data_IF_118122612162
#
_entry.id   IF_118122612162
#
_cell.length_a   1.000
_cell.length_b   1.000
_cell.length_c   1.000
_cell.angle_alpha   90.00
_cell.angle_beta   90.00
_cell.angle_gamma   90.00
#
_symmetry.space_group_name_H-M   'P 1'
#
loop_
_entity.id
_entity.type
_entity.pdbx_description
1 polymer ?
#
# COMPACT_ATOMS: atom_id res chain seq x y z
N UNK A 1 -15.42 -13.67 0.60
CA UNK A 1 -15.07 -12.66 -0.01
C UNK A 1 -13.22 -12.54 0.03
N UNK A 2 -12.93 -13.83 -0.90
CA UNK A 2 -11.64 -13.89 -0.86
C UNK A 2 -10.37 -12.39 -0.41
N UNK A 3 -8.91 -13.13 0.15
CA UNK A 3 -8.45 -11.92 0.81
C UNK A 3 -8.11 -10.90 -0.51
N UNK A 4 -7.79 -11.37 -1.57
CA UNK A 4 -7.31 -10.56 -2.50
C UNK A 4 -8.61 -9.41 -3.29
N UNK A 5 -9.33 -9.89 -2.95
CA UNK A 5 -10.66 -9.11 -3.12
C UNK A 5 -11.07 -8.08 -2.11
N UNK A 6 -10.88 -8.61 -0.89
CA UNK A 6 -11.01 -7.64 0.49
C UNK A 6 -10.27 -6.29 0.54
N UNK A 7 -8.88 -6.75 0.08
CA UNK A 7 -7.99 -5.84 0.06
C UNK A 7 -8.02 -4.93 -0.96
N UNK A 8 -8.43 -4.94 -2.30
CA UNK A 8 -8.95 -4.04 -3.44
C UNK A 8 -10.18 -3.28 -2.75
N UNK A 9 -10.96 -3.84 -2.08
CA UNK A 9 -12.51 -3.27 -1.99
C UNK A 9 -11.74 -1.88 -0.93
N UNK A 10 -10.56 -2.37 0.10
CA UNK A 10 -9.85 -1.42 0.88
C UNK A 10 -9.34 -0.20 0.78
N UNK A 11 -8.57 -0.99 -0.28
CA UNK A 11 -7.81 0.25 -1.13
C UNK A 11 -8.65 0.98 -1.69
N UNK A 12 -9.57 0.73 -2.95
CA UNK A 12 -10.88 2.00 -3.24
C UNK A 12 -11.26 2.73 -2.59
N UNK A 13 -11.64 1.52 -1.16
CA UNK A 13 -12.08 3.18 -0.14
C UNK A 13 -11.55 3.95 0.99
N UNK A 14 -10.17 3.47 0.78
CA UNK A 14 -9.04 4.42 1.33
C UNK A 14 -8.47 5.56 0.28
N UNK A 15 -8.92 5.20 -1.07
CA UNK A 15 -8.58 6.33 -2.15
C UNK A 15 -9.57 6.91 -2.22
N UNK A 16 -11.45 6.55 -2.62
CA UNK A 16 -12.00 7.61 -1.92
C UNK A 16 -12.20 8.26 -0.69
N UNK A 17 -12.16 7.73 0.36
CA UNK A 17 -11.54 8.86 1.67
C UNK A 17 -10.36 9.97 1.39
N UNK A 18 -8.95 9.71 0.60
CA UNK A 18 -8.20 10.20 0.51
C UNK A 18 -9.01 12.03 -0.52
N UNK A 19 -9.61 11.69 -1.54
CA UNK A 19 -10.13 12.34 -2.46
C UNK A 19 -11.40 13.33 -1.50
N UNK A 20 -12.31 12.33 -0.68
CA UNK A 20 -12.61 13.43 0.27
C UNK A 20 -12.04 14.39 0.80
N UNK A 21 -11.33 14.07 1.32
CA UNK A 21 -10.44 14.80 2.63
C UNK A 21 -9.22 16.13 1.47
N UNK A 22 -9.51 15.80 -0.07
CA UNK A 22 -8.42 16.31 -0.50
C UNK A 22 -8.84 18.32 -0.48
N UNK A 23 -9.66 18.77 -0.55
CA UNK A 23 -10.11 19.76 -0.46
C UNK A 23 -10.14 20.64 0.93
N UNK A 24 -9.78 19.77 1.45
CA UNK A 24 -10.05 20.60 3.14
C UNK A 24 -9.15 20.16 3.95
N UNK A 25 -8.48 18.93 4.22
CA UNK A 25 -7.54 18.40 4.89
C UNK A 25 -6.84 17.42 4.00
N UNK A 26 -5.54 18.21 2.97
CA UNK A 26 -4.64 17.65 1.98
C UNK A 26 -3.62 17.05 2.81
N UNK A 27 -2.83 17.21 4.39
CA UNK A 27 -2.39 16.34 5.15
C UNK A 27 -3.23 14.87 5.14
N UNK A 28 -4.31 14.61 6.41
CA UNK A 28 -5.15 13.69 6.15
C UNK A 28 -5.03 12.70 5.14
N UNK A 29 -5.68 13.21 3.35
CA UNK A 29 -5.62 12.74 2.67
C UNK A 29 -4.49 12.24 2.14
N UNK A 30 -3.31 12.61 2.33
CA UNK A 30 -2.06 11.39 2.30
C UNK A 30 -2.59 10.67 3.13
N UNK A 31 -2.86 10.60 4.52
CA UNK A 31 -2.83 9.30 5.08
C UNK A 31 -3.51 8.06 4.56
N UNK A 32 -4.63 8.87 3.91
CA UNK A 32 -5.78 8.00 3.27
C UNK A 32 -4.98 7.40 1.86
N UNK A 33 -4.10 7.95 1.65
CA UNK A 33 -4.14 7.76 0.31
C UNK A 33 -2.53 6.76 0.14
N UNK A 34 -1.89 6.78 1.62
CA UNK A 34 -0.93 5.28 1.89
C UNK A 34 -1.04 4.77 1.69
N UNK A 35 -2.80 4.35 2.50
CA UNK A 35 -3.09 3.20 3.15
C UNK A 35 -4.06 2.26 1.96
N UNK A 36 -4.53 3.22 0.94
CA UNK A 36 -4.69 3.34 0.06
C UNK A 36 -3.50 1.69 -0.86
N UNK A 37 -2.70 2.59 -0.91
CA UNK A 37 -1.14 1.98 -1.45
C UNK A 37 -0.97 0.97 -1.03
N UNK A 38 -1.17 0.51 0.32
CA UNK A 38 -0.78 -0.46 1.61
C UNK A 38 -1.61 -1.43 1.11
N UNK A 39 -2.82 -0.87 1.35
CA UNK A 39 -3.60 -2.75 0.30
C UNK A 39 -3.91 -3.01 -1.08
N UNK A 40 -3.10 -2.01 -2.16
CA UNK A 40 -3.11 -2.59 -3.47
C UNK A 40 -1.71 -3.37 -3.11
N UNK A 41 -0.46 -2.78 -2.52
CA UNK A 41 0.44 -4.17 -2.12
C UNK A 41 -0.43 -5.85 -1.55
N UNK A 42 -0.78 -5.38 -0.56
CA UNK A 42 -0.87 -6.43 0.13
C UNK A 42 -2.36 -7.12 -0.41
N UNK A 43 -3.07 -6.84 -1.61
CA UNK A 43 -3.90 -7.59 -2.91
C UNK A 43 -3.11 -8.46 -3.68
N UNK A 44 -1.65 -8.12 -3.71
CA UNK A 44 -0.81 -8.40 -4.40
C UNK A 44 0.32 -9.45 -3.69
N UNK A 45 0.48 -9.35 -2.35
CA UNK A 45 1.21 -10.27 -1.91
C UNK A 45 0.40 -11.75 -1.60
N UNK A 46 -0.95 -11.28 -1.46
CA UNK A 46 -2.02 -12.22 -0.56
C UNK A 46 -2.48 -13.52 -2.05
N UNK A 47 -1.63 -13.48 -2.90
CA UNK A 47 -1.81 -14.36 -3.97
C UNK A 47 -0.07 -14.31 -4.83
N UNK A 48 1.18 -14.21 -3.67
CA UNK A 48 1.90 -14.68 -4.15
C UNK A 48 2.62 -16.26 -3.36
N UNK A 49 2.60 -17.41 -4.26
CA UNK A 49 2.35 -18.66 -4.24
C UNK A 49 4.26 -18.85 -3.45
N UNK A 50 5.10 -18.20 -3.83
CA UNK A 50 6.69 -18.46 -3.04
C UNK A 50 6.53 -17.97 -1.73
N UNK A 51 5.37 -17.72 -1.15
CA UNK A 51 5.67 -17.03 0.33
C UNK A 51 5.06 -17.64 1.19
N UNK A 52 5.09 -17.80 2.57
CA UNK A 52 4.36 -18.28 3.03
C UNK A 52 3.27 -17.58 3.77
N UNK A 53 2.36 -17.79 4.83
CA UNK A 53 0.97 -17.46 4.69
C UNK A 53 1.60 -16.08 5.70
N UNK A 54 2.44 -16.16 6.54
CA UNK A 54 2.54 -14.35 7.45
C UNK A 54 3.22 -13.34 6.36
N UNK A 55 3.59 -13.53 5.27
CA UNK A 55 4.64 -12.65 4.33
C UNK A 55 3.42 -12.47 3.47
N UNK A 56 2.67 -13.41 3.57
CA UNK A 56 0.96 -12.85 2.31
C UNK A 56 0.54 -12.34 3.04
N UNK A 57 0.74 -12.05 4.69
CA UNK A 57 -0.11 -10.94 5.15
C UNK A 57 0.85 -10.30 6.38
N UNK A 58 1.25 -9.27 5.95
CA UNK A 58 2.09 -8.65 6.85
C UNK A 58 1.55 -8.02 7.83
N UNK A 59 1.55 -8.14 9.46
CA UNK A 59 0.87 -6.97 10.52
C UNK A 59 1.40 -6.21 10.41
N UNK A 60 2.82 -5.74 10.42
CA UNK A 60 3.40 -4.36 10.41
C UNK A 60 4.06 -3.63 9.02
N UNK A 61 4.40 -2.88 9.17
CA UNK A 61 4.88 -1.73 8.36
C UNK A 61 6.29 -2.36 7.95
N UNK A 62 7.24 -2.56 9.40
CA UNK A 62 8.66 -3.09 8.96
C UNK A 62 8.71 -4.29 10.59
N UNK A 63 9.39 -4.84 9.93
CA UNK A 63 9.61 -5.46 11.02
C UNK A 63 11.12 -5.51 11.81
N UNK A 64 11.93 -5.45 12.59
CA UNK A 64 13.13 -5.63 13.42
C UNK A 64 13.58 -7.00 13.73
N UNK A 65 12.49 -7.76 14.15
CA UNK A 65 13.24 -9.27 14.35
C UNK A 65 14.14 -10.24 13.14
N UNK A 66 14.77 -10.43 13.12
CA UNK A 66 15.81 -11.38 12.55
C UNK A 66 14.67 -12.63 11.42
N UNK A 67 15.03 -12.54 10.49
CA UNK A 67 13.53 -13.45 10.10
C UNK A 67 12.75 -12.88 9.59
N UNK A 68 11.98 -12.10 9.91
CA UNK A 68 10.86 -11.61 9.94
C UNK A 68 10.42 -10.49 8.97
N UNK A 69 9.63 -10.64 7.99
CA UNK A 69 9.30 -9.14 7.15
C UNK A 69 8.00 -8.53 7.35
N UNK A 70 8.25 -7.05 7.51
CA UNK A 70 6.95 -6.17 7.62
C UNK A 70 6.38 -6.05 5.68
N UNK A 71 6.14 -5.00 5.61
CA UNK A 71 5.20 -4.89 4.46
C UNK A 71 6.27 -3.78 3.45
N UNK A 72 7.30 -3.12 4.30
CA UNK A 72 8.71 -2.58 3.24
C UNK A 72 9.53 -3.52 3.13
N UNK A 73 10.03 -4.41 4.04
CA UNK A 73 10.86 -5.17 3.32
C UNK A 73 10.32 -6.00 2.01
N UNK A 74 9.28 -6.72 2.25
CA UNK A 74 8.59 -7.15 1.20
C UNK A 74 8.25 -6.19 -0.26
N UNK A 75 8.12 -5.18 -0.04
CA UNK A 75 7.95 -4.35 -1.29
C UNK A 75 9.59 -3.86 -1.90
N UNK A 76 10.00 -3.45 -0.97
CA UNK A 76 11.96 -3.89 -1.26
C UNK A 76 12.12 -4.66 -1.81
N UNK A 77 11.89 -6.51 -1.24
CA UNK A 77 12.62 -7.58 -2.17
C UNK A 77 12.20 -8.44 -3.11
N UNK A 78 10.38 -7.36 -3.42
CA UNK A 78 9.84 -8.45 -4.48
C UNK A 78 9.38 -7.89 -5.40
N UNK A 79 8.68 -6.13 -5.26
CA UNK A 79 8.21 -5.16 -5.81
C UNK A 79 9.62 -3.65 -6.20
N UNK A 80 10.59 -4.07 -6.32
CA UNK A 80 11.72 -2.71 -6.82
C UNK A 80 11.08 -2.12 -7.60
N UNK A 81 10.32 -2.41 -8.67
CA UNK A 81 9.94 -1.20 -9.42
C UNK A 81 8.90 -0.51 -9.08
N UNK A 82 8.32 -0.49 -7.56
CA UNK A 82 7.46 0.57 -6.91
C UNK A 82 7.76 0.62 -5.21
N UNK A 83 9.30 0.38 -5.30
CA UNK A 83 9.77 0.52 -3.66
C UNK A 83 9.73 2.24 -3.29
N UNK A 84 10.48 2.73 -3.89
CA UNK A 84 11.09 4.06 -3.81
C UNK A 84 9.33 4.82 -3.78
N UNK A 85 8.40 4.50 -4.79
CA UNK A 85 7.04 5.54 -4.13
C UNK A 85 6.28 4.89 -3.23
N UNK A 86 6.39 3.52 -2.77
CA UNK A 86 5.72 3.32 -2.01
C UNK A 86 6.48 3.72 -0.36
N UNK A 87 7.61 3.60 -0.12
CA UNK A 87 8.22 3.89 0.85
C UNK A 87 8.31 5.97 1.09
N UNK A 88 7.91 6.17 -0.07
CA UNK A 88 8.01 8.15 -0.58
C UNK A 88 6.19 7.97 0.68
N UNK A 89 5.23 6.85 -0.07
CA UNK A 89 4.04 7.37 0.48
C UNK A 89 3.87 7.08 1.95
N UNK A 90 4.55 6.12 2.68
CA UNK A 90 4.39 6.00 4.04
C UNK A 90 5.61 6.76 5.00
N UNK A 91 6.30 6.89 4.51
CA UNK A 91 6.97 8.38 5.00
C UNK A 91 6.37 9.54 5.29
N UNK A 92 5.25 9.86 4.03
CA UNK A 92 4.69 10.97 4.23
C UNK A 92 3.98 10.69 5.11
N UNK A 93 2.80 9.49 4.80
CA UNK A 93 1.81 9.04 6.08
C UNK A 93 2.52 9.33 7.63
N UNK A 94 3.64 8.82 7.54
CA UNK A 94 4.36 8.79 8.93
C UNK A 94 4.27 10.44 9.89
N UNK A 95 4.91 11.32 8.68
CA UNK A 95 5.42 12.83 8.87
C UNK A 95 3.72 13.50 9.59
N UNK A 96 2.62 13.58 8.02
CA UNK A 96 1.70 13.91 8.55
C UNK A 96 1.36 13.73 10.30
N UNK A 97 1.32 12.60 10.80
CA UNK A 97 0.64 11.74 11.63
C UNK A 97 1.21 12.64 12.69
N UNK A 98 2.78 12.43 12.57
CA UNK A 98 3.92 12.63 14.09
C UNK A 98 4.12 13.94 14.10
N UNK A 99 4.65 14.44 12.59
CA UNK A 99 5.66 15.32 12.92
C UNK A 99 4.96 16.99 12.57
N UNK A 100 3.74 16.93 11.82
CA UNK A 100 3.03 17.84 11.88
C UNK A 100 3.12 19.04 10.72
N UNK A 101 4.24 18.28 10.02
CA UNK A 101 4.38 18.96 8.83
C UNK A 101 3.66 19.75 7.49
N UNK A 102 3.33 20.93 7.48
CA UNK A 102 2.83 21.54 6.23
C UNK A 102 3.05 20.89 4.67
N UNK A 103 2.32 20.54 4.10
CA UNK A 103 2.26 20.03 2.82
C UNK A 103 3.22 20.89 2.39
N UNK A 104 4.19 20.76 1.14
CA UNK A 104 4.47 21.44 0.34
C UNK A 104 3.46 21.57 -1.15
N UNK A 105 3.15 22.53 -2.36
CA UNK A 105 2.32 22.63 -3.23
C UNK A 105 2.73 21.45 -4.32
N UNK A 106 3.71 20.62 -4.44
CA UNK A 106 4.16 19.86 -4.78
C UNK A 106 3.52 18.35 -4.25
N UNK A 107 3.28 18.09 -3.01
CA UNK A 107 3.43 17.10 -2.20
C UNK A 107 2.09 16.40 -2.83
N UNK A 108 1.24 17.35 -2.85
CA UNK A 108 -0.69 15.90 -3.66
C UNK A 108 -0.15 15.83 -5.30
N UNK A 109 0.26 16.26 -5.86
CA UNK A 109 0.65 15.88 -7.51
C UNK A 109 1.51 15.03 -7.23
N UNK A 110 3.02 14.66 -6.63
CA UNK A 110 3.55 14.04 -6.56
C UNK A 110 3.52 12.61 -5.69
N UNK A 111 2.44 12.83 -4.60
CA UNK A 111 2.10 11.40 -3.88
C UNK A 111 0.71 10.66 -4.82
N UNK A 112 0.07 11.50 -5.51
CA UNK A 112 -1.24 10.60 -6.62
C UNK A 112 -0.17 10.13 -8.03
N UNK A 113 0.94 10.76 -7.97
CA UNK A 113 1.75 9.57 -9.65
C UNK A 113 2.27 8.93 -8.95
N UNK A 114 3.05 8.54 -7.60
CA UNK A 114 3.18 7.13 -6.85
C UNK A 114 2.08 6.54 -6.70
N UNK A 115 0.94 6.46 -6.21
CA UNK A 115 0.26 5.99 -6.11
C UNK A 115 -0.04 5.14 -7.23
N UNK A 116 -0.43 6.01 -8.48
CA UNK A 116 -0.89 5.73 -9.39
C UNK A 116 0.15 4.49 -9.77
N UNK A 117 1.13 5.04 -10.10
CA UNK A 117 2.41 3.60 -10.67
C UNK A 117 2.15 2.22 -9.80
N UNK A 118 1.70 2.47 -7.93
CA UNK A 118 1.47 1.08 -7.44
C UNK A 118 0.68 0.63 -7.74
N UNK A 119 -0.42 1.81 -7.90
CA UNK A 119 -2.01 0.91 -8.73
C UNK A 119 -1.79 -0.10 -10.01
N UNK A 120 -1.06 0.70 -10.66
CA UNK A 120 -0.50 -0.04 -11.98
C UNK A 120 0.33 -0.96 -12.14
N UNK A 121 1.18 -1.34 -11.14
CA UNK A 121 1.87 -2.08 -11.16
C UNK A 121 1.14 -3.66 -10.22
N UNK A 122 0.46 -3.43 -9.18
CA UNK A 122 -0.31 -4.48 -8.69
C UNK A 122 -1.24 -5.07 -9.35
N UNK A 123 -2.32 -3.87 -9.83
CA UNK A 123 -3.32 -4.27 -10.99
C UNK A 123 -2.73 -5.41 -12.08
N UNK A 124 -1.54 -4.90 -12.90
CA UNK A 124 -1.18 -5.81 -13.54
C UNK A 124 -0.07 -7.08 -13.26
N UNK A 125 0.00 -7.23 -12.15
CA UNK A 125 0.44 -8.39 -11.35
C UNK A 125 -0.59 -9.12 -10.83
N UNK A 126 -1.76 -8.61 -10.26
CA UNK A 126 -3.11 -9.09 -9.93
C UNK A 126 -3.64 -10.01 -11.00
N UNK A 127 -4.05 -9.50 -12.30
CA UNK A 127 -4.12 -10.02 -13.43
C UNK A 127 -3.77 -11.18 -14.17
N UNK A 128 -2.35 -10.82 -13.82
CA UNK A 128 -1.13 -11.94 -14.52
C UNK A 128 -0.93 -13.49 -13.49
N UNK A 129 -1.88 -13.09 -12.25
CA UNK A 129 -1.57 -14.39 -11.24
C UNK A 129 -2.87 -14.78 -10.55
N UNK A 130 -2.87 -16.07 -10.72
CA UNK A 130 -3.89 -17.34 -9.82
C UNK A 130 -4.02 -16.52 -8.68
N UNK A 131 -5.37 -16.60 -8.85
CA UNK A 131 -6.12 -16.34 -7.46
C UNK A 131 -6.21 -17.67 -6.20
N UNK A 132 -5.63 -17.67 -4.81
CA UNK A 132 -5.23 -18.76 -4.43
C UNK A 132 -6.62 -18.73 -3.17
N UNK A 133 -7.80 -19.70 -3.60
CA UNK A 133 -8.93 -19.65 -2.83
C UNK A 133 -8.77 -20.08 -1.30
N UNK A 134 -7.97 -20.97 -0.76
CA UNK A 134 -7.32 -21.54 0.60
C UNK A 134 -6.96 -20.00 1.33
N UNK A 135 -7.06 -19.31 1.05
CA UNK A 135 -7.18 -17.83 1.98
C UNK A 135 -8.68 -16.79 2.08
N UNK A 136 -9.56 -17.81 1.90
CA UNK A 136 -10.75 -17.18 1.76
C UNK A 136 -11.24 -17.70 2.85
N UNK A 137 -10.96 -18.75 3.60
CA UNK A 137 -11.47 -19.48 4.90
C UNK A 137 -10.81 -18.45 6.32
#
# INVERSE_FOLDING_TARGET
MGVRKWHLARAKHHKDVSDYLLPVHEDWAMVALFYSAMHLVHSSLADEMTLNKDERHPRKHSSIEPGARGTNQMVHSLYSPIAVSYMSLMELSHRTRYDIAQLGPMTVPGATQQWQSIQRFCTNLNDGRPWIPSQAQ
#
